data_IF_243445204779
#
_entry.id   IF_243445204779
#
_cell.length_a   1.000
_cell.length_b   1.000
_cell.length_c   1.000
_cell.angle_alpha   90.00
_cell.angle_beta   90.00
_cell.angle_gamma   90.00
#
_symmetry.space_group_name_H-M   'P 1'
#
loop_
_entity.id
_entity.type
_entity.pdbx_description
1 polymer ?
#
# COMPACT_ATOMS: atom_id res chain seq x y z
N UNK A 1 18.17 -9.47 -40.42
CA UNK A 1 16.88 -9.98 -39.77
C UNK A 1 16.84 -10.21 -38.29
N UNK A 2 17.86 -10.93 -38.05
CA UNK A 2 17.89 -11.41 -36.28
C UNK A 2 17.87 -10.04 -35.19
N UNK A 3 18.86 -9.16 -35.73
CA UNK A 3 18.99 -8.11 -34.81
C UNK A 3 17.84 -7.13 -34.75
N UNK A 4 17.04 -7.17 -35.62
CA UNK A 4 15.46 -5.99 -35.31
C UNK A 4 14.56 -6.98 -34.67
N UNK A 5 14.63 -8.51 -34.51
CA UNK A 5 14.06 -8.94 -33.62
C UNK A 5 14.44 -8.81 -32.13
N UNK A 6 15.83 -9.25 -32.02
CA UNK A 6 16.20 -9.07 -30.49
C UNK A 6 16.26 -7.78 -30.31
N UNK A 7 16.56 -6.92 -30.71
CA UNK A 7 16.39 -5.32 -29.67
C UNK A 7 15.05 -5.05 -29.77
N UNK A 8 13.64 -6.08 -30.54
CA UNK A 8 12.37 -5.41 -30.55
C UNK A 8 11.83 -6.19 -29.06
N UNK A 9 12.32 -7.58 -29.63
CA UNK A 9 12.43 -8.34 -27.68
C UNK A 9 12.53 -7.66 -26.33
N UNK A 10 14.14 -6.90 -26.66
CA UNK A 10 14.48 -6.56 -25.37
C UNK A 10 14.03 -5.49 -25.27
N UNK A 11 13.65 -4.30 -25.92
CA UNK A 11 12.76 -3.07 -25.72
C UNK A 11 11.32 -3.48 -25.45
N UNK A 12 10.69 -4.58 -25.43
CA UNK A 12 9.43 -4.84 -24.73
C UNK A 12 9.57 -5.90 -23.93
N UNK A 13 10.46 -6.27 -23.45
CA UNK A 13 11.23 -6.93 -21.86
C UNK A 13 11.31 -5.43 -20.93
N UNK A 14 12.11 -4.48 -21.21
CA UNK A 14 12.02 -3.57 -20.63
C UNK A 14 10.90 -2.65 -20.21
N UNK A 15 10.10 -2.67 -20.98
CA UNK A 15 8.58 -2.05 -20.89
C UNK A 15 7.58 -3.06 -20.38
N UNK A 16 7.52 -4.14 -20.40
CA UNK A 16 6.84 -4.82 -19.20
C UNK A 16 7.43 -4.70 -18.03
N UNK A 17 8.86 -5.11 -17.91
CA UNK A 17 9.20 -4.70 -15.93
C UNK A 17 9.08 -3.51 -15.84
N UNK A 18 8.84 -2.03 -16.34
CA UNK A 18 8.16 -0.73 -15.91
C UNK A 18 6.50 -1.07 -15.77
N UNK A 19 5.89 -1.77 -15.82
CA UNK A 19 4.50 -1.55 -15.46
C UNK A 19 3.81 -2.35 -15.02
N UNK A 20 4.91 -3.18 -13.48
CA UNK A 20 4.11 -3.56 -12.20
C UNK A 20 4.43 -2.47 -11.09
N UNK A 21 3.61 -1.72 -11.06
CA UNK A 21 3.19 -1.35 -9.89
C UNK A 21 2.18 0.20 -10.08
N UNK A 22 0.76 -0.24 -10.34
CA UNK A 22 -0.39 0.64 -10.81
C UNK A 22 -0.90 1.97 -9.62
N UNK A 23 0.14 1.67 -8.68
CA UNK A 23 -0.50 2.85 -7.38
C UNK A 23 0.82 3.41 -7.09
N UNK A 24 1.75 3.68 -7.63
CA UNK A 24 3.08 4.29 -7.13
C UNK A 24 3.69 5.16 -8.11
N UNK A 25 3.57 6.56 -8.23
CA UNK A 25 4.20 6.98 -9.39
C UNK A 25 5.51 7.77 -8.71
N UNK A 26 6.25 7.78 -9.72
CA UNK A 26 7.98 8.27 -9.82
C UNK A 26 8.09 9.37 -10.87
N UNK A 27 8.84 10.42 -10.31
CA UNK A 27 8.94 10.99 -8.77
C UNK A 27 7.43 11.31 -7.92
N UNK A 28 7.76 10.78 -6.50
CA UNK A 28 6.75 11.21 -5.66
C UNK A 28 6.48 12.09 -5.45
N UNK A 29 5.41 12.60 -5.33
CA UNK A 29 4.87 14.01 -4.97
C UNK A 29 4.36 14.14 -3.93
N UNK A 30 5.08 13.94 -2.72
CA UNK A 30 4.76 14.24 -1.40
C UNK A 30 4.30 15.73 -0.88
N UNK A 31 3.91 15.99 0.24
CA UNK A 31 3.68 17.20 0.54
C UNK A 31 5.05 17.46 1.51
N UNK A 32 5.64 18.95 1.52
CA UNK A 32 6.89 19.32 1.89
C UNK A 32 6.63 18.68 3.31
N UNK A 33 6.20 19.06 4.81
CA UNK A 33 5.74 18.71 5.92
C UNK A 33 4.91 17.29 5.93
N UNK A 34 4.86 16.95 7.04
CA UNK A 34 4.28 15.68 7.40
C UNK A 34 3.07 16.14 7.80
N UNK A 35 1.87 15.23 7.80
CA UNK A 35 0.48 15.56 7.97
C UNK A 35 0.80 15.71 9.61
N UNK A 36 -0.75 16.29 10.34
CA UNK A 36 -0.60 16.28 11.56
C UNK A 36 -1.80 14.96 11.91
N UNK A 37 -0.88 14.16 12.55
CA UNK A 37 -2.21 12.84 12.90
C UNK A 37 -2.95 13.11 14.02
N UNK A 38 -3.95 12.50 14.21
CA UNK A 38 -5.46 12.23 15.78
C UNK A 38 -4.37 11.54 16.32
N UNK A 39 -4.55 11.95 17.29
CA UNK A 39 -4.33 11.54 18.78
C UNK A 39 -4.23 10.02 18.68
N UNK A 40 -2.98 8.79 19.12
CA UNK A 40 -2.93 7.63 19.21
C UNK A 40 -2.62 7.16 17.49
N UNK A 41 -2.46 8.03 16.53
CA UNK A 41 -2.23 7.25 15.51
C UNK A 41 -1.06 7.79 14.94
N UNK A 42 -0.31 6.62 14.65
CA UNK A 42 1.38 7.05 14.08
C UNK A 42 1.23 7.58 13.07
N UNK A 43 2.74 8.12 12.22
CA UNK A 43 2.78 8.59 11.49
C UNK A 43 4.11 7.50 10.38
N UNK A 44 3.31 7.25 9.49
CA UNK A 44 4.08 5.84 8.66
C UNK A 44 4.73 6.21 7.29
N UNK A 45 5.26 5.73 6.69
CA UNK A 45 5.38 5.87 5.05
C UNK A 45 4.36 4.94 4.29
N UNK A 46 3.96 5.54 3.61
CA UNK A 46 3.23 4.67 2.38
C UNK A 46 3.57 3.66 2.09
N UNK A 47 3.22 2.95 1.23
CA UNK A 47 3.38 1.23 0.51
C UNK A 47 4.21 1.39 -0.66
N UNK A 48 4.24 2.55 -1.18
CA UNK A 48 5.49 2.85 -1.95
C UNK A 48 6.70 3.53 -0.99
N UNK A 49 6.60 3.60 0.18
CA UNK A 49 7.92 3.80 0.65
C UNK A 49 7.95 5.45 0.95
N UNK A 50 7.21 5.92 0.27
CA UNK A 50 7.87 7.63 -0.33
C UNK A 50 7.46 8.55 0.83
N UNK A 51 5.81 8.72 0.66
CA UNK A 51 5.12 10.08 1.75
C UNK A 51 5.05 9.86 3.24
N UNK A 52 5.09 10.51 3.79
CA UNK A 52 4.58 10.59 5.19
C UNK A 52 3.21 10.12 5.34
N UNK A 53 2.57 9.59 5.98
CA UNK A 53 1.08 9.45 6.11
C UNK A 53 0.82 9.00 7.44
N UNK A 54 -0.65 9.60 7.72
CA UNK A 54 -1.54 8.78 9.30
C UNK A 54 -1.96 7.92 9.10
N UNK A 55 -1.02 6.29 9.63
CA UNK A 55 -1.72 5.57 10.02
C UNK A 55 -3.02 5.19 9.74
N UNK A 56 -3.84 3.83 9.26
CA UNK A 56 -5.32 3.28 9.53
C UNK A 56 -5.23 2.62 10.65
N UNK A 57 -5.76 2.59 11.28
CA UNK A 57 -6.33 2.00 12.56
C UNK A 57 -7.36 0.86 12.66
N UNK A 58 -7.49 0.34 13.91
CA UNK A 58 -8.27 -1.21 13.33
C UNK A 58 -9.37 -0.89 12.95
N UNK A 59 -10.26 -2.04 12.10
CA UNK A 59 -11.53 -1.63 11.31
C UNK A 59 -11.44 -0.21 10.23
N UNK A 60 -10.50 0.41 10.10
CA UNK A 60 -10.99 1.19 9.38
C UNK A 60 -10.60 0.53 7.82
N UNK A 61 -10.81 1.24 6.61
CA UNK A 61 -10.29 0.91 5.25
C UNK A 61 -8.99 1.18 5.21
N UNK A 62 -8.20 0.37 4.29
CA UNK A 62 -6.85 0.58 4.14
C UNK A 62 -6.09 0.25 2.59
N UNK A 63 -5.54 1.35 1.84
CA UNK A 63 -4.77 1.01 0.53
C UNK A 63 -3.47 0.53 0.68
N UNK A 64 -2.57 0.33 -0.33
CA UNK A 64 -1.08 0.80 -0.09
C UNK A 64 -0.63 2.06 0.06
N UNK A 65 -1.25 3.30 -0.42
CA UNK A 65 -1.37 4.88 0.08
C UNK A 65 -1.73 4.53 1.10
N UNK A 66 -2.66 4.01 1.90
CA UNK A 66 -2.68 4.53 3.25
C UNK A 66 -2.75 3.45 4.07
N UNK A 67 -1.94 2.82 4.63
CA UNK A 67 -1.42 1.25 4.96
C UNK A 67 -1.79 2.10 6.81
N UNK A 68 -2.43 0.18 7.43
CA UNK A 68 -2.44 0.04 8.46
C UNK A 68 -1.48 0.72 9.39
N UNK A 69 -1.59 0.76 10.95
CA UNK A 69 -0.67 1.04 12.15
C UNK A 69 0.33 -0.22 12.49
N UNK A 70 1.43 -0.44 11.72
CA UNK A 70 1.89 -1.49 12.19
C UNK A 70 2.70 -1.44 13.63
N UNK A 71 3.04 -0.43 14.33
CA UNK A 71 3.39 0.19 15.06
C UNK A 71 2.38 -0.79 16.49
N UNK A 72 1.22 -0.68 15.76
CA UNK A 72 0.15 -1.12 16.31
C UNK A 72 -0.27 -2.60 16.19
N UNK A 73 0.64 -3.78 15.49
CA UNK A 73 0.65 -5.23 15.26
C UNK A 73 -0.59 -5.05 13.99
N UNK A 74 -1.36 -4.05 13.52
CA UNK A 74 -2.42 -3.79 12.50
C UNK A 74 -1.91 -4.14 11.07
N UNK A 75 -2.31 -5.07 9.98
CA UNK A 75 -1.93 -5.08 8.95
C UNK A 75 -3.13 -4.96 8.43
N UNK A 76 -3.38 -5.20 6.64
CA UNK A 76 -4.34 -4.66 5.85
C UNK A 76 -4.50 -6.00 5.20
N UNK A 77 -5.87 -6.39 5.58
CA UNK A 77 -6.53 -7.77 5.01
C UNK A 77 -7.49 -7.39 4.25
N UNK A 78 -6.54 -7.56 2.61
CA UNK A 78 -7.76 -7.26 1.38
C UNK A 78 -8.50 -8.85 1.02
N UNK A 79 -8.90 -9.82 2.09
CA UNK A 79 -9.40 -10.61 1.68
C UNK A 79 -11.15 -10.23 1.99
N UNK A 80 -11.22 -8.88 2.77
CA UNK A 80 -12.82 -8.54 3.23
C UNK A 80 -13.36 -7.83 2.20
N UNK A 81 -12.65 -7.07 1.55
CA UNK A 81 -13.23 -6.62 0.23
C UNK A 81 -13.32 -7.24 -1.16
N UNK A 82 -13.84 -7.38 -2.11
CA UNK A 82 -14.31 -7.55 -3.26
C UNK A 82 -12.83 -6.86 -4.39
N UNK A 83 -12.45 -5.78 -3.99
CA UNK A 83 -11.82 -5.08 -4.45
C UNK A 83 -10.67 -5.33 -3.97
N UNK A 84 -9.30 -6.02 -4.94
CA UNK A 84 -8.05 -5.86 -4.36
C UNK A 84 -6.99 -4.67 -4.05
N UNK A 85 -7.42 -3.84 -4.24
CA UNK A 85 -6.85 -2.48 -3.89
C UNK A 85 -7.42 -1.54 -2.39
N UNK A 86 -8.17 -2.55 -1.98
CA UNK A 86 -8.58 -2.28 -0.60
C UNK A 86 -8.97 -3.33 0.00
N UNK A 87 -8.17 -2.68 1.76
CA UNK A 87 -8.38 -4.02 2.88
C UNK A 87 -8.98 -3.56 3.99
N UNK A 88 -9.18 -4.19 4.84
CA UNK A 88 -9.33 -3.68 6.16
C UNK A 88 -8.23 -4.00 7.29
N UNK A 89 -8.36 -2.65 8.03
CA UNK A 89 -6.69 -2.61 9.29
C UNK A 89 -7.04 -3.85 10.06
N UNK A 90 -6.98 -5.05 9.98
CA UNK A 90 -7.04 -6.30 11.44
C UNK A 90 -5.58 -6.21 12.36
N UNK A 91 -5.62 -6.98 13.61
CA UNK A 91 -4.94 -6.87 14.29
C UNK A 91 -4.67 -8.29 14.28
N UNK A 92 -2.79 -8.38 14.16
CA UNK A 92 -2.60 -9.86 14.52
C UNK A 92 -2.80 -10.89 15.83
N UNK A 93 -3.58 -11.98 15.65
CA UNK A 93 -4.21 -12.53 16.44
C UNK A 93 -3.56 -12.46 18.40
N UNK A 94 -2.90 -11.94 18.59
CA UNK A 94 -2.55 -11.21 20.29
C UNK A 94 -3.01 -9.84 20.38
N UNK A 95 -3.20 -9.35 18.99
CA UNK A 95 -4.12 -8.08 19.84
C UNK A 95 -5.69 -7.85 19.58
N UNK A 96 -5.75 -7.69 20.85
CA UNK A 96 -8.15 -7.67 21.30
C UNK A 96 -8.53 -6.80 20.53
N UNK A 97 -8.53 -6.79 19.37
CA UNK A 97 -9.73 -5.87 18.20
C UNK A 97 -10.64 -6.61 18.32
N UNK A 98 -11.83 -5.72 19.03
CA UNK A 98 -13.37 -6.16 18.87
C UNK A 98 -14.09 -5.77 17.48
N UNK A 99 -13.25 -6.23 16.56
CA UNK A 99 -13.57 -6.67 14.80
C UNK A 99 -14.33 -8.05 14.66
N UNK A 100 -15.65 -8.08 14.55
CA UNK A 100 -16.16 -9.13 13.61
C UNK A 100 -16.23 -9.19 12.40
N UNK A 101 -15.20 -10.18 12.07
CA UNK A 101 -15.55 -10.85 10.55
C UNK A 101 -16.93 -10.88 10.01
N UNK A 102 -17.23 -9.72 9.33
CA UNK A 102 -18.92 -10.28 8.39
C UNK A 102 -18.67 -11.19 7.38
N UNK A 103 -18.90 -12.74 7.71
CA UNK A 103 -18.92 -13.96 6.70
C UNK A 103 -20.44 -13.79 6.04
#
# INVERSE_FOLDING_TARGET
>A
MSEGIITRTSLLLLIISSTMAQDCSDPCDCPSDPPPCPFGTSLVLDGCGCCKVCARQAGEPCTLLEPCDHHKELYCDYAMLSDTEHGICMGELNYPVNYKRKG
#
